data_IF_570884316277
#
_entry.id   IF_570884316277
#
_cell.length_a   1.000
_cell.length_b   1.000
_cell.length_c   1.000
_cell.angle_alpha   90.00
_cell.angle_beta   90.00
_cell.angle_gamma   90.00
#
_symmetry.space_group_name_H-M   'P 1'
#
loop_
_entity.id
_entity.type
_entity.pdbx_description
1 polymer ?
#
# COMPACT_ATOMS: atom_id res chain seq x y z
N UNK A 1 -4.68 4.69 -6.71
CA UNK A 1 -3.41 5.61 -7.06
C UNK A 1 -2.63 5.49 -8.12
N UNK A 2 -2.45 5.04 -8.95
CA UNK A 2 -1.93 4.16 -10.36
C UNK A 2 -2.71 5.04 -10.90
N UNK A 3 -4.59 4.64 -11.12
CA UNK A 3 -5.00 5.34 -11.79
C UNK A 3 -5.42 6.86 -12.14
N UNK A 4 -5.00 7.61 -10.76
CA UNK A 4 -5.27 8.75 -10.34
C UNK A 4 -3.79 9.83 -11.38
N UNK A 5 -3.00 8.87 -11.18
CA UNK A 5 -1.09 9.03 -11.60
C UNK A 5 -1.99 9.72 -12.94
N UNK A 6 -2.28 8.27 -13.82
CA UNK A 6 -2.60 8.22 -14.84
C UNK A 6 -3.66 9.06 -15.51
N UNK A 7 -4.54 9.85 -15.02
CA UNK A 7 -5.56 10.31 -15.14
C UNK A 7 -4.87 11.99 -15.92
N UNK A 8 -4.16 12.19 -14.75
CA UNK A 8 -3.49 13.53 -14.29
C UNK A 8 -2.04 13.29 -15.43
N UNK A 9 -1.03 12.84 -15.74
CA UNK A 9 -0.43 12.46 -16.67
C UNK A 9 -1.12 12.75 -18.02
N UNK A 10 -1.97 12.11 -18.51
CA UNK A 10 -2.79 12.21 -19.71
C UNK A 10 -3.64 13.77 -19.70
N UNK A 11 -4.33 13.97 -18.30
CA UNK A 11 -4.77 15.84 -18.28
C UNK A 11 -3.93 16.59 -18.77
N UNK A 12 -2.37 16.07 -18.72
CA UNK A 12 -0.89 17.86 -19.07
C UNK A 12 -0.84 16.60 -20.47
N UNK A 13 -0.36 15.72 -20.84
CA UNK A 13 0.71 15.32 -21.88
C UNK A 13 -0.35 14.95 -23.47
N UNK A 14 -1.87 14.51 -22.94
CA UNK A 14 -2.35 13.87 -24.03
C UNK A 14 -4.07 13.69 -23.16
N UNK A 15 -4.30 15.13 -23.57
CA UNK A 15 -5.72 15.79 -23.28
C UNK A 15 -6.93 14.81 -23.98
N UNK A 16 -6.32 14.51 -24.84
CA UNK A 16 -6.77 13.54 -25.76
C UNK A 16 -7.80 12.12 -25.35
N UNK A 17 -6.50 11.52 -24.30
CA UNK A 17 -6.61 10.22 -24.04
C UNK A 17 -7.60 10.54 -22.52
N UNK A 18 -8.04 11.41 -21.86
CA UNK A 18 -8.95 11.83 -20.66
C UNK A 18 -10.37 11.78 -21.46
N UNK A 19 -10.64 11.57 -22.70
CA UNK A 19 -11.92 11.16 -23.54
C UNK A 19 -12.12 9.58 -22.51
N UNK A 20 -11.26 9.08 -22.57
CA UNK A 20 -11.53 7.34 -22.28
C UNK A 20 -12.48 7.32 -20.82
N UNK A 21 -12.05 8.24 -20.09
CA UNK A 21 -12.39 8.61 -18.90
C UNK A 21 -13.99 8.51 -18.41
N UNK A 22 -14.62 8.71 -19.92
CA UNK A 22 -15.62 8.86 -20.30
C UNK A 22 -16.66 7.80 -20.33
N UNK A 23 -15.56 6.56 -21.21
CA UNK A 23 -15.91 5.50 -21.98
C UNK A 23 -16.74 4.40 -21.41
N UNK A 24 -17.48 3.55 -21.29
CA UNK A 24 -18.23 2.89 -20.13
C UNK A 24 -17.30 1.40 -20.32
N UNK A 25 -16.40 1.49 -20.95
CA UNK A 25 -15.94 0.15 -21.82
C UNK A 25 -14.28 0.43 -21.28
N UNK A 26 -14.13 1.62 -20.86
CA UNK A 26 -12.50 1.99 -20.10
C UNK A 26 -13.17 2.02 -18.77
N UNK A 27 -13.87 2.84 -18.18
CA UNK A 27 -14.26 2.48 -16.96
C UNK A 27 -14.50 1.18 -16.20
N UNK A 28 -14.83 0.33 -17.20
CA UNK A 28 -15.57 -1.31 -17.00
C UNK A 28 -13.73 -1.79 -16.49
N UNK A 29 -13.13 -1.49 -17.40
CA UNK A 29 -11.50 -1.96 -17.35
C UNK A 29 -10.47 -1.40 -16.23
N UNK A 30 -10.77 0.21 -16.13
CA UNK A 30 -10.35 0.82 -15.50
C UNK A 30 -10.34 0.33 -13.79
N UNK A 31 -11.99 -0.28 -13.59
CA UNK A 31 -12.36 -0.50 -12.43
C UNK A 31 -12.23 -2.36 -12.07
N UNK A 32 -11.97 -2.55 -12.92
CA UNK A 32 -11.61 -4.41 -13.14
C UNK A 32 -10.09 -4.17 -12.16
N UNK A 33 -9.36 -3.56 -12.82
CA UNK A 33 -7.95 -3.39 -12.14
C UNK A 33 -7.80 -3.64 -10.15
N UNK A 34 -8.34 -2.26 -9.59
CA UNK A 34 -8.43 -2.95 -7.63
C UNK A 34 -9.43 -3.73 -7.72
N UNK A 35 -10.25 -4.35 -8.04
CA UNK A 35 -10.71 -5.36 -7.68
C UNK A 35 -10.27 -6.88 -8.11
N UNK A 36 -9.28 -6.85 -9.29
CA UNK A 36 -8.68 -7.69 -9.36
C UNK A 36 -7.23 -7.51 -8.79
N UNK A 37 -7.12 -6.52 -8.03
CA UNK A 37 -5.35 -6.24 -6.81
C UNK A 37 -6.54 -6.85 -5.49
N UNK A 38 -7.47 -6.50 -5.17
CA UNK A 38 -8.18 -6.88 -3.78
C UNK A 38 -8.00 -8.53 -4.02
N UNK A 39 -8.63 -8.89 -4.99
CA UNK A 39 -8.82 -10.08 -5.18
C UNK A 39 -7.66 -11.46 -4.91
N UNK A 40 -6.50 -10.60 -5.74
CA UNK A 40 -5.15 -10.87 -5.67
C UNK A 40 -4.84 -11.10 -4.11
N UNK A 41 -4.64 -10.03 -3.58
CA UNK A 41 -4.47 -9.70 -2.08
C UNK A 41 -4.44 -10.03 -1.33
N UNK A 42 -6.41 -10.95 -1.27
CA UNK A 42 -7.13 -11.87 -0.43
C UNK A 42 -6.02 -12.99 -0.93
N UNK A 43 -6.15 -13.38 -1.75
CA UNK A 43 -5.66 -15.10 -2.22
C UNK A 43 -4.16 -15.52 -1.84
N UNK A 44 -2.97 -14.22 -2.16
CA UNK A 44 -2.00 -14.14 -1.36
C UNK A 44 -2.28 -14.20 -0.12
N UNK A 45 -2.61 -13.44 0.62
CA UNK A 45 -2.95 -13.34 2.66
C UNK A 45 -3.39 -15.34 2.42
N UNK A 46 -5.02 -15.58 2.38
CA UNK A 46 -5.34 -16.39 2.70
C UNK A 46 -4.31 -17.80 2.45
N UNK A 47 -3.95 -17.93 1.18
CA UNK A 47 -2.79 -19.46 0.94
C UNK A 47 -1.65 -19.68 1.22
N UNK A 48 -1.33 -18.20 1.09
CA UNK A 48 0.20 -17.88 1.59
C UNK A 48 0.58 -17.72 3.09
N UNK A 49 -0.16 -16.62 3.58
CA UNK A 49 0.54 -16.23 4.90
C UNK A 49 -0.25 -17.54 6.24
N UNK A 50 -0.82 -18.28 6.04
CA UNK A 50 -1.84 -19.06 6.67
C UNK A 50 -1.42 -20.61 7.16
N UNK A 51 -0.81 -20.43 8.38
CA UNK A 51 -0.09 -21.39 9.54
C UNK A 51 -1.92 -22.04 9.94
N UNK A 52 -2.12 -23.33 9.28
CA UNK A 52 -2.98 -24.30 9.46
C UNK A 52 -2.29 -25.37 9.95
N UNK A 53 -2.45 -25.54 11.29
CA UNK A 53 -1.56 -26.76 12.02
C UNK A 53 -1.59 -25.92 13.59
N UNK A 54 -0.96 -28.03 14.46
CA UNK A 54 -0.49 -27.55 15.87
C UNK A 54 0.73 -27.12 15.99
N UNK A 55 1.14 -26.03 15.92
CA UNK A 55 2.39 -25.73 16.07
C UNK A 55 3.14 -25.06 17.17
N UNK A 56 4.38 -25.12 16.87
CA UNK A 56 5.13 -24.80 18.35
C UNK A 56 5.24 -23.16 18.44
N UNK A 57 4.80 -22.24 17.27
CA UNK A 57 4.47 -21.46 16.89
C UNK A 57 3.94 -20.29 17.60
N UNK A 58 2.63 -21.69 17.74
CA UNK A 58 1.42 -20.81 18.48
C UNK A 58 1.66 -21.12 19.87
N UNK A 59 2.21 -21.73 20.63
CA UNK A 59 2.68 -21.49 22.22
C UNK A 59 4.13 -20.07 22.39
N UNK A 60 4.65 -20.40 21.24
CA UNK A 60 5.13 -19.12 21.62
C UNK A 60 4.87 -17.59 21.19
N UNK A 61 3.87 -17.73 20.52
CA UNK A 61 2.83 -16.59 20.34
C UNK A 61 2.07 -16.07 22.02
N UNK A 62 1.32 -16.97 22.19
CA UNK A 62 0.54 -17.32 23.23
C UNK A 62 1.36 -16.84 24.97
N UNK A 63 3.15 -17.16 24.95
CA UNK A 63 3.65 -16.87 26.02
C UNK A 63 4.35 -15.64 25.74
N UNK A 64 4.39 -14.94 24.39
CA UNK A 64 4.75 -13.52 24.23
C UNK A 64 3.31 -12.49 24.48
N UNK A 65 1.93 -13.10 24.19
CA UNK A 65 0.82 -12.27 24.63
C UNK A 65 0.66 -12.00 25.64
N UNK A 66 1.16 -12.99 26.69
CA UNK A 66 0.98 -13.15 27.75
C UNK A 66 1.80 -12.42 28.40
N UNK A 67 3.00 -12.00 28.19
CA UNK A 67 4.23 -11.27 28.92
C UNK A 67 3.33 -10.00 28.21
N UNK A 68 3.14 -9.58 27.34
CA UNK A 68 3.16 -8.58 26.96
C UNK A 68 1.82 -8.31 27.12
N UNK A 69 0.73 -8.54 27.21
CA UNK A 69 -0.61 -8.19 27.53
C UNK A 69 -1.11 -8.32 28.84
N UNK A 70 -0.65 -9.20 29.62
CA UNK A 70 -1.49 -10.55 30.66
C UNK A 70 -2.57 -10.98 30.66
N UNK A 71 -2.75 -11.61 29.09
CA UNK A 71 -3.88 -12.06 28.32
C UNK A 71 -2.97 -13.61 27.73
N UNK A 72 -4.59 -14.33 27.93
CA UNK A 72 -4.06 -15.64 27.23
C UNK A 72 -4.93 -15.48 25.49
N UNK A 73 -3.86 -15.54 24.79
CA UNK A 73 -5.02 -15.96 23.24
C UNK A 73 -5.11 -17.50 22.80
N UNK A 74 -6.45 -17.38 23.50
CA UNK A 74 -6.90 -18.96 23.47
C UNK A 74 -7.07 -19.89 21.61
N UNK A 75 -7.23 -18.85 20.74
CA UNK A 75 -7.53 -18.51 19.61
C UNK A 75 -7.14 -17.98 18.39
N UNK A 76 -6.20 -18.14 17.61
CA UNK A 76 -5.55 -17.74 16.43
C UNK A 76 -4.91 -18.31 15.29
N UNK A 77 -4.61 -17.56 14.46
CA UNK A 77 -3.85 -17.78 13.40
C UNK A 77 -2.56 -17.15 12.61
N UNK A 78 -1.51 -18.04 13.22
CA UNK A 78 -0.30 -17.37 12.80
C UNK A 78 -0.15 -17.13 11.43
N UNK A 79 0.45 -16.17 11.72
CA UNK A 79 0.77 -15.44 10.12
C UNK A 79 2.15 -15.15 9.76
N UNK A 80 2.56 -15.84 8.64
CA UNK A 80 3.71 -15.47 7.95
C UNK A 80 5.02 -16.84 9.61
N UNK A 81 4.35 -17.77 9.24
CA UNK A 81 5.29 -19.09 10.27
C UNK A 81 6.70 -19.23 9.13
N UNK A 82 7.70 -18.77 9.38
CA UNK A 82 8.67 -18.73 8.29
C UNK A 82 9.00 -20.55 8.59
N UNK A 83 9.11 -21.21 10.03
CA UNK A 83 9.71 -22.33 10.37
C UNK A 83 8.90 -23.22 11.04
N UNK A 84 8.31 -24.54 10.16
CA UNK A 84 7.35 -24.73 10.92
C UNK A 84 8.05 -26.50 10.85
N UNK A 85 7.70 -27.11 12.68
CA UNK A 85 8.37 -27.79 13.27
C UNK A 85 10.54 -28.07 12.82
N UNK A 86 10.85 -26.78 12.55
CA UNK A 86 12.48 -26.75 12.55
C UNK A 86 12.62 -27.12 10.94
N UNK A 87 11.94 -27.33 10.09
CA UNK A 87 11.49 -27.12 8.41
C UNK A 87 11.30 -25.39 7.96
N UNK A 88 11.68 -25.53 6.77
CA UNK A 88 11.66 -23.65 5.91
C UNK A 88 10.82 -24.32 5.45
N UNK A 89 9.61 -22.70 5.87
CA UNK A 89 8.21 -22.87 5.24
C UNK A 89 8.47 -22.36 3.84
N UNK A 90 8.57 -23.15 2.44
CA UNK A 90 8.99 -22.23 1.56
C UNK A 90 7.75 -21.30 1.05
N UNK A 91 6.50 -22.16 1.04
CA UNK A 91 5.01 -21.38 0.87
C UNK A 91 5.23 -19.65 1.59
N UNK A 92 5.67 -19.47 2.89
CA UNK A 92 5.58 -18.12 3.42
C UNK A 92 6.40 -17.37 2.83
N UNK A 93 7.97 -17.61 2.09
CA UNK A 93 8.99 -17.24 1.47
C UNK A 93 7.96 -16.46 -0.12
N UNK A 94 7.75 -17.71 -0.61
CA UNK A 94 6.95 -16.97 -2.40
C UNK A 94 5.83 -16.32 -2.03
N UNK A 95 5.17 -16.30 -0.90
CA UNK A 95 3.91 -15.17 -0.21
C UNK A 95 5.16 -13.55 -0.26
N UNK A 96 5.96 -13.73 0.76
CA UNK A 96 6.52 -12.66 0.92
C UNK A 96 7.17 -11.74 0.09
N UNK A 97 8.35 -12.84 -1.17
CA UNK A 97 8.49 -12.18 -2.15
C UNK A 97 7.50 -11.76 -3.80
N UNK A 98 5.98 -11.99 -3.43
CA UNK A 98 5.35 -11.57 -4.08
C UNK A 98 4.70 -10.50 -3.47
N UNK A 99 4.55 -10.24 -2.45
CA UNK A 99 4.23 -8.94 -1.66
C UNK A 99 4.78 -8.13 -2.42
N UNK A 100 6.46 -8.20 -1.54
CA UNK A 100 7.71 -7.20 -2.31
C UNK A 100 7.67 -7.06 -3.61
N UNK A 101 7.62 -7.81 -3.84
CA UNK A 101 7.32 -7.35 -5.78
C UNK A 101 6.35 -6.57 -6.07
N UNK A 102 5.09 -6.64 -5.80
CA UNK A 102 4.24 -6.01 -5.77
C UNK A 102 4.02 -4.91 -5.49
N UNK A 103 4.78 -4.55 -4.56
CA UNK A 103 4.98 -3.34 -3.64
C UNK A 103 5.76 -2.54 -4.50
N UNK A 104 6.83 -3.03 -4.50
CA UNK A 104 8.13 -2.15 -5.16
C UNK A 104 7.48 -2.05 -6.41
N UNK A 105 7.04 -2.59 -7.27
CA UNK A 105 6.48 -2.52 -8.90
C UNK A 105 5.76 -1.20 -9.03
N UNK A 106 4.84 -1.26 -7.69
CA UNK A 106 3.94 -0.05 -7.50
C UNK A 106 4.39 0.98 -7.47
N UNK A 107 4.83 0.81 -6.12
CA UNK A 107 5.87 2.46 -6.28
C UNK A 107 6.73 3.35 -7.08
N UNK A 108 7.41 1.91 -7.51
CA UNK A 108 7.97 2.11 -8.82
C UNK A 108 7.36 2.76 -9.97
N UNK A 109 5.86 2.33 -10.60
CA UNK A 109 4.95 3.01 -11.46
C UNK A 109 4.75 4.06 -10.91
N UNK A 110 3.90 4.67 -9.68
CA UNK A 110 3.79 5.57 -8.96
C UNK A 110 4.82 6.77 -9.59
N UNK A 111 5.81 6.74 -8.71
CA UNK A 111 6.82 7.48 -8.68
C UNK A 111 7.39 7.91 -10.14
N UNK A 112 7.58 7.17 -11.11
CA UNK A 112 7.87 7.18 -12.34
C UNK A 112 6.86 7.92 -13.33
N UNK A 113 5.11 7.54 -13.00
CA UNK A 113 4.50 8.39 -13.06
C UNK A 113 4.20 10.04 -12.35
N UNK A 114 4.74 10.06 -11.12
CA UNK A 114 4.29 11.27 -10.31
C UNK A 114 5.67 12.16 -11.12
N UNK A 115 6.97 11.66 -11.48
CA UNK A 115 7.51 12.46 -11.82
C UNK A 115 7.78 13.02 -13.41
N UNK A 116 7.29 12.44 -14.70
CA UNK A 116 6.81 12.61 -15.60
C UNK A 116 5.45 13.50 -15.70
N UNK A 117 4.61 13.67 -14.88
CA UNK A 117 3.74 14.52 -14.31
C UNK A 117 4.20 15.63 -13.81
N UNK A 118 5.17 16.09 -12.69
CA UNK A 118 5.65 16.96 -12.72
C UNK A 118 6.49 18.05 -13.36
N UNK A 119 7.52 17.09 -14.51
CA UNK A 119 8.12 17.56 -15.57
C UNK A 119 7.17 17.89 -17.08
N UNK A 120 6.25 17.54 -16.81
CA UNK A 120 5.47 18.09 -17.96
C UNK A 120 4.40 18.86 -17.18
N UNK A 121 3.94 19.35 -16.27
CA UNK A 121 3.24 20.69 -15.21
C UNK A 121 4.55 21.91 -15.61
N UNK A 122 5.93 21.51 -15.46
CA UNK A 122 6.55 22.62 -15.44
C UNK A 122 6.88 23.24 -16.67
N UNK A 123 6.93 22.28 -17.99
CA UNK A 123 7.24 22.84 -19.24
C UNK A 123 5.44 22.95 -20.14
N UNK A 124 4.80 23.20 -19.62
CA UNK A 124 3.32 23.50 -19.90
C UNK A 124 3.10 25.28 -20.48
N UNK A 125 3.82 25.48 -21.10
CA UNK A 125 3.76 26.67 -21.79
C UNK A 125 2.13 27.25 -22.22
N UNK A 126 1.43 26.03 -22.54
CA UNK A 126 0.47 26.57 -23.53
C UNK A 126 -1.21 26.66 -22.36
N UNK A 127 -0.67 26.30 -21.43
CA UNK A 127 -1.52 26.59 -20.09
C UNK A 127 -1.48 27.67 -19.41
N UNK A 128 -2.83 28.36 -19.17
CA UNK A 128 -3.50 29.51 -18.42
C UNK A 128 -2.25 29.27 -16.80
N UNK A 129 -1.94 30.71 -16.34
CA UNK A 129 -1.15 30.77 -15.23
C UNK A 129 -2.18 29.59 -13.98
N UNK A 130 -3.59 30.27 -14.01
CA UNK A 130 -4.19 29.59 -12.81
C UNK A 130 -4.48 28.26 -12.91
N UNK A 131 -4.58 27.66 -14.45
CA UNK A 131 -5.03 26.03 -14.58
C UNK A 131 -3.42 25.10 -14.44
N UNK A 132 -2.60 25.89 -14.77
CA UNK A 132 -0.97 25.30 -14.51
C UNK A 132 -1.09 25.47 -12.59
N UNK A 133 -1.28 26.37 -11.62
CA UNK A 133 -1.41 26.28 -10.44
C UNK A 133 -2.39 25.39 -10.13
N UNK A 134 -3.57 25.28 -10.45
CA UNK A 134 -4.61 24.15 -9.97
C UNK A 134 -3.86 23.09 -10.41
N UNK A 135 -3.62 22.60 -11.04
CA UNK A 135 -2.66 20.71 -11.68
C UNK A 135 -1.46 21.02 -10.76
N UNK A 136 -0.68 21.73 -10.46
CA UNK A 136 0.33 21.91 -9.97
C UNK A 136 -0.50 20.77 -8.29
N UNK A 137 -1.21 21.45 -7.70
CA UNK A 137 -1.73 21.48 -6.26
C UNK A 137 -2.29 20.43 -5.99
N UNK A 138 -3.51 19.77 -7.28
CA UNK A 138 -4.21 18.65 -7.37
C UNK A 138 -2.84 17.96 -7.07
N UNK A 139 -1.73 17.92 -7.77
CA UNK A 139 -0.82 16.71 -8.26
C UNK A 139 0.00 16.70 -6.62
N UNK A 140 0.42 17.84 -5.91
CA UNK A 140 1.04 17.85 -4.94
C UNK A 140 -0.15 17.18 -3.66
N UNK A 141 -1.54 17.33 -3.42
CA UNK A 141 -2.15 16.10 -3.08
C UNK A 141 -1.96 15.20 -2.95
N UNK A 142 -1.86 14.18 -4.07
CA UNK A 142 -1.45 13.14 -4.89
C UNK A 142 -0.28 12.35 -4.02
N UNK A 143 0.59 13.39 -4.42
CA UNK A 143 1.87 12.77 -4.30
C UNK A 143 1.88 12.92 -2.56
N UNK A 144 1.25 13.80 -1.75
CA UNK A 144 0.57 13.51 -0.31
C UNK A 144 0.05 12.28 0.35
N UNK A 145 -0.87 12.21 -0.88
CA UNK A 145 -1.86 10.71 -0.34
C UNK A 145 -0.96 9.50 -0.60
N UNK A 146 0.37 10.04 -1.03
CA UNK A 146 0.95 8.36 -2.14
C UNK A 146 2.66 8.33 -0.57
N UNK A 147 2.50 9.05 -0.31
CA UNK A 147 4.11 9.54 0.86
C UNK A 147 3.50 9.10 1.92
N UNK A 148 2.07 9.55 2.28
CA UNK A 148 1.64 9.47 3.61
C UNK A 148 1.70 7.84 3.86
N UNK A 149 0.78 7.47 3.72
CA UNK A 149 0.91 5.66 3.47
C UNK A 149 2.32 5.02 3.05
N UNK A 150 3.04 5.04 2.12
CA UNK A 150 4.39 4.40 2.26
C UNK A 150 5.04 4.91 3.66
N UNK A 151 5.32 5.59 4.14
CA UNK A 151 6.11 6.12 5.52
C UNK A 151 5.57 5.55 6.48
N UNK A 152 3.79 5.96 7.30
CA UNK A 152 3.10 5.31 8.05
C UNK A 152 3.07 3.75 8.36
N UNK A 153 2.58 3.19 6.61
CA UNK A 153 1.79 1.98 6.55
C UNK A 153 2.74 0.80 5.62
N UNK A 154 3.36 1.33 4.73
CA UNK A 154 3.90 0.25 4.28
C UNK A 154 5.44 0.20 4.28
N UNK A 155 6.19 0.97 4.65
CA UNK A 155 7.21 0.58 5.35
C UNK A 155 7.24 -0.11 6.92
N UNK A 156 6.47 0.29 7.31
CA UNK A 156 6.37 -0.26 8.85
C UNK A 156 5.94 -2.27 8.51
N UNK A 157 5.10 -1.93 7.93
CA UNK A 157 4.55 -3.63 7.42
C UNK A 157 5.53 -4.26 6.58
N UNK A 158 6.78 -3.40 5.50
CA UNK A 158 7.28 -4.48 4.90
C UNK A 158 8.36 -4.75 6.21
N UNK A 159 8.97 -3.83 7.38
CA UNK A 159 10.01 -4.12 8.72
C UNK A 159 9.16 -5.04 9.11
N UNK A 160 8.15 -5.29 9.37
CA UNK A 160 7.52 -6.34 10.25
C UNK A 160 7.51 -7.40 9.72
N UNK A 161 7.25 -7.79 8.30
CA UNK A 161 7.20 -9.12 7.40
C UNK A 161 8.68 -9.50 6.95
N UNK A 162 9.45 -8.88 6.74
CA UNK A 162 10.95 -8.62 6.46
C UNK A 162 12.24 -9.32 7.86
N UNK A 163 12.10 -8.25 8.84
CA UNK A 163 12.74 -8.39 10.01
C UNK A 163 13.26 -9.70 10.60
N UNK A 164 11.79 -10.64 11.05
CA UNK A 164 12.00 -11.77 11.44
C UNK A 164 12.53 -13.01 10.34
N UNK A 165 12.16 -12.92 8.79
CA UNK A 165 12.87 -13.75 8.11
C UNK A 165 14.73 -13.42 7.83
N UNK A 166 15.00 -12.34 8.44
CA UNK A 166 16.35 -11.86 8.03
C UNK A 166 16.89 -11.58 9.75
N UNK A 167 16.19 -12.83 10.54
CA UNK A 167 16.81 -12.60 12.15
C UNK A 167 16.98 -11.06 12.86
N UNK A 168 16.32 -9.57 12.20
CA UNK A 168 16.18 -8.59 13.04
C UNK A 168 15.48 -8.49 14.04
N UNK A 169 15.61 -7.42 14.74
CA UNK A 169 15.14 -7.16 15.90
C UNK A 169 13.95 -5.99 15.71
N UNK A 170 12.57 -6.23 15.79
CA UNK A 170 11.12 -5.42 15.31
C UNK A 170 10.64 -4.23 15.69
N UNK A 171 11.82 -4.06 17.01
CA UNK A 171 11.23 -2.50 17.62
C UNK A 171 9.99 -1.90 18.31
N UNK A 172 9.19 -3.07 18.57
CA UNK A 172 7.56 -2.64 18.91
C UNK A 172 6.79 -1.98 17.52
N UNK A 173 7.53 -2.59 16.17
CA UNK A 173 7.04 -1.70 15.06
C UNK A 173 5.47 -2.94 15.18
N UNK A 174 5.76 -4.24 15.22
CA UNK A 174 4.37 -4.48 15.23
C UNK A 174 3.29 -4.00 16.05
N UNK A 175 3.21 -3.66 16.94
CA UNK A 175 2.44 -3.09 17.48
C UNK A 175 2.13 -1.73 16.86
N UNK A 176 2.66 -0.88 16.98
CA UNK A 176 2.73 0.20 15.86
C UNK A 176 1.72 0.40 14.51
N UNK A 177 2.34 -0.73 14.06
CA UNK A 177 2.07 -1.04 12.33
C UNK A 177 0.41 -1.45 12.04
N UNK A 178 -0.40 -1.87 13.01
CA UNK A 178 -1.23 -2.33 12.97
C UNK A 178 -2.55 -0.70 13.56
N UNK A 179 -2.12 -0.42 14.43
CA UNK A 179 -2.68 0.79 14.85
C UNK A 179 -2.38 1.83 13.71
N UNK A 180 -1.13 1.80 12.97
CA UNK A 180 -0.95 2.93 11.66
C UNK A 180 -1.61 2.64 10.86
N UNK A 181 -1.89 1.38 9.97
CA UNK A 181 -2.72 0.97 9.17
C UNK A 181 -4.22 1.18 9.38
N UNK A 182 -4.56 1.02 10.61
CA UNK A 182 -6.07 1.57 10.69
C UNK A 182 -6.16 3.03 11.09
N UNK A 183 -5.78 3.89 11.12
CA UNK A 183 -5.72 4.90 11.00
C UNK A 183 -5.27 5.78 9.16
N UNK A 184 -4.95 4.67 8.35
CA UNK A 184 -4.80 5.38 7.15
C UNK A 184 -5.94 6.19 7.06
N UNK A 185 -7.49 5.68 6.26
CA UNK A 185 -8.00 6.64 6.27
C UNK A 185 -8.50 7.68 6.83
N UNK A 186 -8.22 7.85 7.96
CA UNK A 186 -8.16 9.18 8.74
C UNK A 186 -7.20 10.27 8.22
N UNK A 187 -5.75 9.17 7.78
CA UNK A 187 -4.52 10.15 7.65
C UNK A 187 -5.31 10.83 5.97
N UNK A 188 -5.49 10.04 5.18
CA UNK A 188 -5.95 10.64 3.54
C UNK A 188 -6.99 11.56 3.99
N UNK A 189 -8.28 11.07 4.50
CA UNK A 189 -9.33 12.41 4.77
C UNK A 189 -8.46 13.98 4.99
N UNK A 190 -7.60 13.61 5.91
CA UNK A 190 -7.21 14.90 6.80
C UNK A 190 -6.00 15.38 5.54
N UNK A 191 -5.37 15.16 4.80
CA UNK A 191 -4.09 15.36 4.00
C UNK A 191 -5.66 15.61 2.90
N UNK A 192 -6.57 15.05 2.33
CA UNK A 192 -7.39 15.84 1.25
C UNK A 192 -8.18 17.56 2.48
N UNK A 193 -8.65 17.70 2.98
CA UNK A 193 -9.10 18.45 3.96
C UNK A 193 -8.21 19.88 3.50
N UNK A 194 -6.97 19.15 4.39
CA UNK A 194 -5.46 20.61 4.32
C UNK A 194 -5.22 20.87 3.50
N UNK A 195 -5.40 20.42 1.98
CA UNK A 195 -4.01 20.73 1.05
C UNK A 195 -5.69 21.35 0.24
N UNK A 196 -6.96 20.70 0.21
CA UNK A 196 -7.75 21.08 -0.90
C UNK A 196 -8.86 22.44 -0.15
N UNK A 197 -8.69 23.37 -0.46
CA UNK A 197 -9.55 25.11 -0.15
C UNK A 197 -10.79 24.78 -0.36
N UNK A 198 -11.69 23.87 -1.10
CA UNK A 198 -12.61 24.02 -1.53
C UNK A 198 -13.38 22.91 -0.47
N UNK A 199 -12.93 22.23 0.50
CA UNK A 199 -12.57 21.06 1.77
C UNK A 199 -12.99 22.22 2.84
N UNK A 200 -12.43 23.36 3.27
CA UNK A 200 -12.57 24.05 4.25
C UNK A 200 -13.19 25.33 3.80
#
# INVERSE_FOLDING_TARGET
MIIHFIYRFWSIRHPELTELFSNKKFIAAASSYPVAALISWYLIAYFGSTGDGDDAGKLLLQAESRRRYGKEMSEGWLVMNHWENGYFNSRVIFCLISVDVIMVVSFSIASTLAGLTYYYIKRADTISLQSNNMQLKLFIAVCAQTFVPLIFVYIPYGCVLNFPFLRLPIFKLDDACMLLTSCFPAWDAVIMILLMKDYR
#
